data_IF_783011893484
#
_entry.id   IF_783011893484
#
_cell.length_a   1.000
_cell.length_b   1.000
_cell.length_c   1.000
_cell.angle_alpha   90.00
_cell.angle_beta   90.00
_cell.angle_gamma   90.00
#
_symmetry.space_group_name_H-M   'P 1'
#
loop_
_entity.id
_entity.type
_entity.pdbx_description
1 polymer ?
#
# COMPACT_ATOMS: atom_id res chain seq x y z
N UNK A 1 -23.62 -9.31 -2.60
CA UNK A 1 -23.98 -8.89 -1.29
C UNK A 1 -23.52 -7.87 -1.02
N UNK A 2 -24.26 -7.36 0.55
CA UNK A 2 -24.31 -6.11 1.15
C UNK A 2 -24.20 -5.97 2.57
N UNK A 3 -23.24 -5.48 3.18
CA UNK A 3 -23.11 -5.34 4.50
C UNK A 3 -23.48 -4.35 5.02
N UNK A 4 -25.13 -4.00 5.11
CA UNK A 4 -25.46 -3.35 6.06
C UNK A 4 -25.44 -2.70 7.37
N UNK A 5 -25.17 -1.39 7.19
CA UNK A 5 -24.34 -0.84 8.31
C UNK A 5 -25.29 1.08 8.56
N UNK A 6 -25.47 1.36 9.97
CA UNK A 6 -25.25 2.89 9.57
C UNK A 6 -24.28 3.15 10.28
N UNK A 7 -23.23 4.01 9.77
CA UNK A 7 -21.96 4.61 10.57
C UNK A 7 -21.84 6.49 10.34
N UNK A 8 -22.28 7.09 10.84
CA UNK A 8 -22.08 8.27 11.24
C UNK A 8 -21.11 9.10 10.54
N UNK A 9 -21.40 10.18 9.73
CA UNK A 9 -19.90 10.55 9.11
C UNK A 9 -20.03 11.92 9.90
N UNK A 10 -19.20 12.34 10.79
CA UNK A 10 -18.98 13.50 11.27
C UNK A 10 -18.75 15.20 10.56
N UNK A 11 -18.96 15.78 10.44
CA UNK A 11 -18.88 17.19 9.74
C UNK A 11 -17.52 17.38 9.17
N UNK A 12 -17.71 18.10 8.18
CA UNK A 12 -16.25 17.98 7.23
C UNK A 12 -15.08 16.76 7.16
N UNK A 13 -15.38 16.44 7.33
CA UNK A 13 -15.31 14.41 7.06
C UNK A 13 -15.35 14.82 5.40
N UNK A 14 -14.23 14.16 4.89
CA UNK A 14 -14.32 13.95 3.50
C UNK A 14 -14.03 12.70 2.44
N UNK A 15 -13.69 11.54 3.87
CA UNK A 15 -12.50 10.26 3.45
C UNK A 15 -13.26 9.55 3.95
N UNK A 16 -13.41 8.34 3.76
CA UNK A 16 -13.62 6.63 4.31
C UNK A 16 -12.76 5.96 4.28
N UNK A 17 -12.50 4.84 5.01
CA UNK A 17 -11.17 4.43 4.80
C UNK A 17 -11.32 3.37 5.91
N UNK A 18 -10.87 1.68 5.32
CA UNK A 18 -10.99 0.97 6.15
C UNK A 18 -9.64 -0.34 5.55
N UNK A 19 -9.52 -1.06 6.70
CA UNK A 19 -9.04 -2.49 5.71
C UNK A 19 -9.33 -3.22 5.09
N UNK A 20 -9.21 -3.92 4.10
CA UNK A 20 -10.08 -4.59 2.97
C UNK A 20 -8.85 -5.93 3.05
N UNK A 21 -9.41 -7.59 3.13
CA UNK A 21 -8.59 -8.41 2.41
C UNK A 21 -9.22 -8.94 1.61
N UNK A 22 -8.52 -8.75 0.49
CA UNK A 22 -8.63 -9.23 -0.81
C UNK A 22 -9.06 -10.70 -1.34
N UNK A 23 -9.46 -11.55 -2.01
CA UNK A 23 -9.49 -12.42 -2.47
C UNK A 23 -9.30 -13.32 -3.81
N UNK A 24 -8.69 -11.88 -4.59
CA UNK A 24 -8.03 -11.91 -6.31
C UNK A 24 -9.28 -11.88 -6.83
N UNK A 25 -10.68 -12.21 -6.63
CA UNK A 25 -11.48 -12.62 -7.31
C UNK A 25 -11.88 -11.57 -8.60
N UNK A 26 -11.39 -10.38 -9.16
CA UNK A 26 -11.45 -8.86 -9.35
C UNK A 26 -12.85 -8.28 -9.33
N UNK A 27 -13.48 -8.67 -8.55
CA UNK A 27 -15.34 -8.42 -7.74
C UNK A 27 -14.66 -6.70 -7.18
N UNK A 28 -15.63 -5.96 -7.34
CA UNK A 28 -15.64 -4.33 -6.75
C UNK A 28 -16.65 -4.53 -5.51
N UNK A 29 -15.76 -3.64 -4.40
CA UNK A 29 -16.39 -3.08 -3.57
C UNK A 29 -17.11 -1.51 -3.98
N UNK A 30 -17.99 -1.08 -3.20
CA UNK A 30 -18.67 0.09 -3.10
C UNK A 30 -18.94 0.26 -1.68
N UNK A 31 -19.12 1.40 -1.64
CA UNK A 31 -20.19 2.02 -0.54
C UNK A 31 -21.49 2.98 -0.54
N UNK A 32 -22.40 2.31 0.18
CA UNK A 32 -23.71 3.22 -0.14
C UNK A 32 -23.45 4.60 0.49
N UNK A 33 -23.68 5.69 0.34
CA UNK A 33 -23.29 7.09 1.30
C UNK A 33 -24.70 7.74 1.04
N UNK A 34 -25.24 7.93 2.39
CA UNK A 34 -26.58 8.88 2.48
C UNK A 34 -25.77 10.23 3.04
N UNK A 35 -27.11 11.53 2.49
CA UNK A 35 -27.13 12.28 2.46
C UNK A 35 -27.36 12.95 4.01
N UNK A 36 -27.68 14.35 4.18
CA UNK A 36 -28.79 14.63 5.00
C UNK A 36 -30.08 14.46 5.39
N UNK A 37 -30.47 14.78 4.17
CA UNK A 37 -31.68 14.44 3.60
C UNK A 37 -32.20 12.68 3.60
N UNK A 38 -31.30 11.85 2.93
CA UNK A 38 -31.61 10.82 2.95
C UNK A 38 -31.03 10.31 1.40
N UNK A 39 -30.65 10.85 0.71
CA UNK A 39 -30.37 10.60 -0.37
C UNK A 39 -29.16 9.66 -0.31
N UNK A 40 -29.32 8.97 -1.59
CA UNK A 40 -28.14 7.98 -1.43
C UNK A 40 -27.46 7.89 -2.85
N UNK A 41 -25.71 8.12 -2.68
CA UNK A 41 -25.00 7.48 -3.53
C UNK A 41 -23.98 6.57 -3.78
N UNK A 42 -23.29 6.19 -5.01
CA UNK A 42 -22.91 4.80 -4.61
C UNK A 42 -20.97 5.80 -4.78
N UNK A 43 -19.91 4.88 -3.99
CA UNK A 43 -18.82 5.79 -3.59
C UNK A 43 -17.83 4.36 -4.11
N UNK A 44 -17.08 4.51 -5.20
CA UNK A 44 -16.36 2.79 -5.52
C UNK A 44 -15.16 3.10 -4.28
N UNK A 45 -14.68 1.53 -3.84
CA UNK A 45 -13.71 2.09 -2.62
C UNK A 45 -12.56 0.97 -3.50
N UNK A 46 -12.69 0.21 -4.13
CA UNK A 46 -11.54 -0.75 -5.07
C UNK A 46 -11.99 -1.67 -5.65
N UNK A 47 -11.30 -2.34 -6.74
CA UNK A 47 -11.64 -3.58 -7.02
C UNK A 47 -10.83 -4.81 -6.25
N UNK A 48 -10.91 -6.16 -6.26
CA UNK A 48 -10.79 -7.02 -5.57
C UNK A 48 -9.34 -7.74 -6.24
N UNK A 49 -8.38 -6.96 -7.28
CA UNK A 49 -7.51 -7.56 -8.24
C UNK A 49 -6.18 -8.12 -7.75
N UNK A 50 -6.20 -8.03 -6.09
CA UNK A 50 -5.11 -8.47 -4.94
C UNK A 50 -5.86 -9.52 -3.95
N UNK A 51 -4.56 -10.51 -3.23
CA UNK A 51 -4.91 -11.08 -2.15
C UNK A 51 -3.82 -10.60 -1.33
N UNK A 52 -4.70 -10.65 0.15
CA UNK A 52 -4.06 -10.16 1.42
C UNK A 52 -5.00 -8.94 2.20
N UNK A 53 -4.35 -8.52 3.06
CA UNK A 53 -4.74 -6.97 3.14
C UNK A 53 -3.86 -6.02 2.89
N UNK A 54 -5.23 -5.08 2.19
CA UNK A 54 -4.77 -3.67 1.70
C UNK A 54 -5.75 -2.15 2.38
N UNK A 55 -5.14 -0.96 2.87
CA UNK A 55 -5.53 -0.13 2.99
C UNK A 55 -6.64 0.61 2.06
N UNK A 56 -7.76 1.06 2.45
CA UNK A 56 -8.17 1.82 1.14
C UNK A 56 -9.01 3.22 1.88
N UNK A 57 -8.69 4.11 1.17
CA UNK A 57 -9.02 5.62 1.13
C UNK A 57 -9.71 5.94 0.18
N UNK A 58 -11.32 5.99 0.35
CA UNK A 58 -11.85 7.07 -0.84
C UNK A 58 -12.54 8.12 -0.86
N UNK A 59 -12.96 9.15 -1.57
CA UNK A 59 -13.32 10.45 -1.12
C UNK A 59 -14.47 10.34 -1.14
N UNK A 60 -14.90 10.93 -0.22
CA UNK A 60 -16.70 10.99 0.20
C UNK A 60 -17.45 12.34 -0.45
N UNK A 61 -18.91 12.47 -0.89
CA UNK A 61 -19.65 13.12 -1.23
C UNK A 61 -19.40 14.30 -0.52
N UNK A 62 -19.58 15.82 -0.75
CA UNK A 62 -19.27 16.96 0.19
C UNK A 62 -20.57 17.19 1.03
N UNK A 63 -21.52 16.69 1.00
CA UNK A 63 -22.99 16.57 2.28
C UNK A 63 -23.22 14.94 2.38
N UNK A 64 -22.08 14.25 2.63
CA UNK A 64 -22.24 12.78 2.95
C UNK A 64 -22.30 12.98 4.49
N UNK A 65 -23.10 12.16 4.86
CA UNK A 65 -24.09 12.21 6.32
C UNK A 65 -23.96 10.60 7.04
N UNK A 66 -23.99 9.53 6.16
CA UNK A 66 -23.75 8.35 7.41
C UNK A 66 -23.23 7.03 5.54
N UNK A 67 -22.47 6.41 6.09
CA UNK A 67 -22.26 5.11 5.01
C UNK A 67 -23.73 4.25 5.86
N UNK A 68 -24.66 3.60 4.60
CA UNK A 68 -25.42 2.99 4.94
C UNK A 68 -25.32 1.25 4.48
N UNK A 69 -24.52 1.56 3.45
CA UNK A 69 -23.81 -0.24 3.65
C UNK A 69 -22.39 -0.21 3.04
N UNK A 70 -21.39 -1.47 2.77
CA UNK A 70 -20.73 -1.70 2.18
C UNK A 70 -21.33 -2.91 0.61
N UNK A 71 -21.24 -2.76 -0.19
CA UNK A 71 -21.56 -3.60 -1.11
C UNK A 71 -20.36 -4.39 -2.02
N UNK A 72 -20.38 -5.86 -2.17
CA UNK A 72 -19.89 -6.37 -2.93
C UNK A 72 -20.85 -6.64 -4.52
N UNK A 73 -19.77 -5.87 -5.20
CA UNK A 73 -20.45 -6.02 -6.79
C UNK A 73 -20.01 -6.51 -7.47
N UNK A 74 -20.13 -7.98 -8.05
CA UNK A 74 -20.05 -9.00 -8.76
C UNK A 74 -20.35 -8.40 -10.20
N UNK A 75 -18.81 -8.36 -10.83
CA UNK A 75 -17.95 -8.20 -12.50
C UNK A 75 -18.64 -9.32 -13.15
N UNK A 76 -20.02 -10.20 -13.27
CA UNK A 76 -20.40 -11.12 -14.23
C UNK A 76 -19.39 -11.84 -15.03
N UNK A 77 -17.97 -12.36 -14.51
CA UNK A 77 -17.43 -13.14 -15.16
C UNK A 77 -16.48 -13.49 -14.82
N UNK A 78 -16.08 -13.37 -13.21
CA UNK A 78 -15.60 -13.33 -12.02
C UNK A 78 -15.83 -14.22 -11.38
N UNK A 79 -14.96 -14.93 -10.34
CA UNK A 79 -15.28 -15.89 -9.73
C UNK A 79 -16.24 -15.51 -8.88
N UNK A 80 -17.59 -16.43 -8.50
CA UNK A 80 -18.99 -16.80 -8.34
C UNK A 80 -18.40 -16.85 -6.77
N UNK A 81 -17.74 -17.09 -5.88
CA UNK A 81 -17.14 -17.22 -4.57
C UNK A 81 -16.00 -16.65 -3.99
N UNK A 82 -16.06 -16.43 -3.28
CA UNK A 82 -14.92 -15.77 -1.76
C UNK A 82 -15.29 -15.03 -1.14
N UNK A 83 -14.39 -14.94 -0.19
CA UNK A 83 -14.41 -14.36 1.53
C UNK A 83 -13.54 -13.06 1.29
N UNK A 84 -14.15 -11.76 1.88
CA UNK A 84 -13.96 -11.20 1.89
C UNK A 84 -13.76 -10.47 3.50
N UNK A 85 -12.75 -9.63 3.97
CA UNK A 85 -12.46 -9.22 6.03
C UNK A 85 -12.47 -7.85 5.23
N UNK A 86 -13.43 -7.24 6.29
CA UNK A 86 -13.10 -5.70 6.15
C UNK A 86 -12.96 -5.48 7.80
N UNK A 87 -11.98 -4.55 8.17
CA UNK A 87 -11.59 -3.84 9.32
C UNK A 87 -11.51 -2.39 9.30
N UNK A 88 -11.61 -1.98 10.80
CA UNK A 88 -11.89 -0.90 10.90
C UNK A 88 -12.09 0.46 10.03
N UNK A 89 -13.40 0.20 9.84
CA UNK A 89 -14.13 1.19 8.98
C UNK A 89 -14.13 2.68 9.29
N UNK A 90 -13.34 3.76 9.15
CA UNK A 90 -12.99 5.00 9.73
C UNK A 90 -14.02 6.18 9.10
N UNK A 91 -13.79 7.35 9.39
CA UNK A 91 -13.75 8.50 8.29
C UNK A 91 -12.69 9.73 8.82
N UNK A 92 -12.29 10.50 7.87
CA UNK A 92 -11.74 11.57 7.95
C UNK A 92 -11.42 12.90 7.11
N UNK A 93 -11.16 13.79 7.13
CA UNK A 93 -10.88 15.05 6.72
C UNK A 93 -9.73 15.22 5.81
N UNK A 94 -9.26 14.29 5.60
CA UNK A 94 -7.91 14.08 4.42
C UNK A 94 -7.76 12.04 4.82
N UNK A 95 -7.30 12.43 3.07
CA UNK A 95 -7.28 11.12 2.52
C UNK A 95 -5.70 10.77 3.54
N UNK A 96 -6.38 9.33 4.21
CA UNK A 96 -5.50 8.83 5.04
C UNK A 96 -3.93 8.43 4.38
N UNK A 97 -3.10 8.58 4.81
CA UNK A 97 -1.33 8.48 3.75
C UNK A 97 -1.49 7.11 4.38
N UNK A 98 -0.81 6.38 3.45
CA UNK A 98 0.16 5.15 2.94
C UNK A 98 0.71 4.64 4.38
N UNK A 99 0.47 3.71 5.19
CA UNK A 99 0.71 2.75 6.16
C UNK A 99 1.87 1.94 5.67
N UNK A 100 1.91 1.47 4.33
CA UNK A 100 2.58 0.21 4.05
C UNK A 100 3.93 0.80 3.99
N UNK A 101 4.92 -0.08 4.59
CA UNK A 101 6.34 -0.08 4.36
C UNK A 101 6.58 -0.50 2.98
N UNK A 102 7.63 0.00 2.37
CA UNK A 102 8.01 -0.08 0.83
C UNK A 102 9.02 -1.68 1.23
N UNK A 103 8.97 -2.40 -0.01
CA UNK A 103 9.20 -3.78 0.36
C UNK A 103 10.87 -3.99 -0.64
N UNK A 104 11.93 -4.10 0.20
CA UNK A 104 13.51 -4.14 0.01
C UNK A 104 13.69 -5.46 -0.80
N UNK A 105 14.31 -6.20 -1.69
CA UNK A 105 14.81 -7.41 -1.90
C UNK A 105 15.88 -7.38 -2.33
N UNK A 106 17.35 -7.48 -1.99
CA UNK A 106 18.55 -7.53 -2.09
C UNK A 106 19.17 -8.65 -2.48
N UNK A 107 19.99 -8.72 -3.57
CA UNK A 107 20.89 -9.54 -3.90
C UNK A 107 22.09 -9.28 -4.02
N UNK A 108 23.31 -10.29 -3.83
CA UNK A 108 24.89 -9.94 -3.46
C UNK A 108 25.54 -10.91 -4.66
N UNK A 109 24.75 -11.26 -5.75
CA UNK A 109 25.03 -12.52 -7.15
C UNK A 109 25.40 -11.22 -7.93
N UNK A 110 27.13 -11.75 -7.90
CA UNK A 110 27.46 -10.43 -9.35
C UNK A 110 27.77 -9.11 -8.80
N UNK A 111 27.78 -8.39 -7.45
CA UNK A 111 27.46 -7.13 -7.04
C UNK A 111 26.28 -7.02 -6.01
N UNK A 112 25.81 -6.00 -5.54
CA UNK A 112 25.29 -5.53 -4.84
C UNK A 112 23.79 -4.92 -5.52
N UNK A 113 22.66 -5.43 -5.94
CA UNK A 113 21.37 -5.57 -6.54
C UNK A 113 20.47 -5.26 -5.50
N UNK A 114 19.48 -4.04 -5.66
CA UNK A 114 18.49 -4.25 -4.77
C UNK A 114 17.11 -4.21 -5.81
N UNK A 115 15.87 -4.37 -5.65
CA UNK A 115 14.90 -4.31 -6.36
C UNK A 115 13.48 -3.73 -5.46
N UNK A 116 13.12 -2.28 -5.36
CA UNK A 116 12.27 -1.40 -4.33
C UNK A 116 10.85 -1.57 -5.20
N UNK A 117 9.87 -1.91 -4.54
CA UNK A 117 8.51 -1.88 -4.62
C UNK A 117 7.50 -1.91 -3.60
N UNK A 118 6.59 -0.56 -3.56
CA UNK A 118 5.26 -0.29 -2.79
C UNK A 118 4.29 -0.31 -3.56
N UNK A 119 3.14 -0.80 -2.88
CA UNK A 119 1.74 -0.51 -3.60
C UNK A 119 1.17 0.43 -3.77
N UNK A 120 1.24 1.92 -3.03
CA UNK A 120 1.06 3.04 -3.77
C UNK A 120 2.33 3.98 -4.11
N UNK A 121 3.41 3.98 -3.26
CA UNK A 121 4.65 4.92 -4.54
C UNK A 121 5.34 4.11 -5.56
N UNK A 122 4.89 3.94 -6.80
CA UNK A 122 5.59 3.40 -7.69
C UNK A 122 6.61 3.77 -8.06
N UNK A 123 6.84 4.88 -8.10
CA UNK A 123 8.57 5.76 -8.01
C UNK A 123 9.10 6.35 -6.72
N UNK A 124 10.59 6.01 -6.98
CA UNK A 124 11.66 6.57 -5.83
C UNK A 124 12.55 7.11 -6.00
N UNK A 125 12.69 8.45 -5.81
CA UNK A 125 14.12 9.08 -6.32
C UNK A 125 15.19 8.55 -5.25
N UNK A 126 16.55 8.57 -6.02
CA UNK A 126 17.52 8.26 -4.98
C UNK A 126 17.74 8.70 -3.59
N UNK A 127 17.21 9.77 -3.78
CA UNK A 127 17.38 10.74 -2.05
C UNK A 127 16.69 9.99 -1.00
N UNK A 128 15.16 9.45 -1.58
CA UNK A 128 14.63 8.41 -0.50
C UNK A 128 15.63 6.83 -0.56
N UNK A 129 16.42 6.81 -1.11
CA UNK A 129 17.31 5.01 -0.58
C UNK A 129 18.57 5.43 0.47
N UNK A 130 19.24 4.87 1.14
CA UNK A 130 20.27 4.46 1.41
C UNK A 130 20.92 3.06 1.52
N UNK A 131 21.91 2.99 0.86
CA UNK A 131 22.83 1.78 0.89
C UNK A 131 23.73 1.71 2.28
N UNK A 132 24.01 0.81 2.68
CA UNK A 132 25.11 0.65 3.67
C UNK A 132 25.72 -0.60 3.55
N UNK A 133 27.39 -0.79 3.72
CA UNK A 133 27.93 -2.09 4.04
C UNK A 133 28.69 -2.06 5.51
N UNK A 134 27.91 -3.09 5.97
CA UNK A 134 28.93 -2.76 7.58
C UNK A 134 28.04 -1.73 8.47
N UNK A 135 27.35 -1.20 8.18
CA UNK A 135 26.75 0.49 8.48
C UNK A 135 27.02 1.45 8.04
N UNK A 136 28.57 1.62 7.13
CA UNK A 136 28.97 2.83 6.56
C UNK A 136 28.20 2.99 5.40
N UNK A 137 28.07 4.12 4.92
CA UNK A 137 27.11 4.72 3.44
C UNK A 137 28.43 3.88 2.57
N UNK A 138 27.68 3.93 1.32
CA UNK A 138 28.19 3.45 -0.02
C UNK A 138 27.64 3.56 -0.96
N UNK A 139 28.37 4.05 -1.92
CA UNK A 139 27.47 4.87 -3.20
C UNK A 139 26.96 4.12 -4.25
N UNK A 140 26.01 4.34 -4.94
CA UNK A 140 25.05 3.41 -5.80
C UNK A 140 24.72 4.19 -6.87
N UNK A 141 24.33 3.05 -7.87
CA UNK A 141 23.53 3.92 -8.96
C UNK A 141 21.84 3.79 -8.99
N UNK A 142 21.08 4.91 -8.73
CA UNK A 142 19.11 4.44 -8.92
C UNK A 142 18.93 4.10 -9.88
N UNK A 143 17.95 3.12 -10.83
CA UNK A 143 17.38 3.44 -12.15
C UNK A 143 16.04 3.31 -11.67
N UNK A 144 15.00 4.45 -11.60
CA UNK A 144 14.26 4.73 -11.16
C UNK A 144 12.80 4.19 -12.50
N UNK A 145 13.38 3.78 -13.19
CA UNK A 145 12.23 3.29 -14.38
C UNK A 145 11.92 1.61 -14.09
N UNK A 146 13.45 0.79 -13.28
CA UNK A 146 13.16 -0.53 -13.23
C UNK A 146 13.08 -0.34 -11.38
N UNK A 147 12.50 0.62 -11.01
CA UNK A 147 13.04 0.38 -8.98
C UNK A 147 14.29 -0.20 -8.55
N UNK A 148 15.42 -0.34 -9.66
CA UNK A 148 16.68 -1.22 -9.06
C UNK A 148 17.63 -0.29 -8.62
N UNK A 149 18.27 -0.35 -7.54
CA UNK A 149 19.57 -0.24 -7.20
C UNK A 149 20.63 -1.32 -7.50
N UNK A 150 21.73 -0.89 -7.94
CA UNK A 150 23.26 -1.31 -8.85
C UNK A 150 24.27 -0.81 -7.49
N UNK A 151 25.29 -1.56 -7.07
CA UNK A 151 26.70 -1.11 -6.40
C UNK A 151 27.13 -1.90 -6.47
N UNK A 152 29.03 -1.60 -6.61
CA UNK A 152 30.06 -2.73 -6.52
C UNK A 152 29.84 -3.31 -4.88
N UNK A 153 29.93 -4.57 -5.09
CA UNK A 153 30.43 -5.18 -3.55
C UNK A 153 31.86 -4.73 -3.55
N UNK A 154 32.33 -4.57 -2.26
CA UNK A 154 33.48 -4.72 -1.74
C UNK A 154 33.76 -5.73 -1.07
N UNK A 155 35.14 -5.74 -1.66
CA UNK A 155 35.87 -7.10 -1.15
C UNK A 155 35.79 -7.04 0.54
N UNK A 156 35.23 -8.59 0.45
CA UNK A 156 35.37 -9.10 2.15
C UNK A 156 36.56 -9.58 2.76
N UNK A 157 37.07 -9.16 3.54
CA UNK A 157 38.10 -9.45 4.58
C UNK A 157 37.59 -11.02 5.11
N UNK A 158 37.64 -11.42 6.37
CA UNK A 158 37.46 -12.49 7.20
C UNK A 158 36.32 -12.10 7.56
N UNK A 159 35.39 -12.69 7.68
CA UNK A 159 34.24 -12.65 8.52
C UNK A 159 32.42 -12.47 7.83
N UNK A 160 31.78 -12.26 8.44
CA UNK A 160 30.38 -11.93 8.41
C UNK A 160 29.80 -10.61 7.93
N UNK A 161 30.26 -10.16 6.33
CA UNK A 161 29.72 -8.61 6.58
C UNK A 161 28.18 -8.17 6.05
N UNK A 162 27.55 -7.28 6.30
CA UNK A 162 26.29 -7.13 6.28
C UNK A 162 26.05 -6.05 4.85
N UNK A 163 25.38 -5.88 3.98
CA UNK A 163 24.36 -4.90 3.03
C UNK A 163 23.30 -4.88 3.40
N UNK A 164 23.00 -3.60 3.90
CA UNK A 164 21.55 -3.30 4.29
C UNK A 164 21.02 -1.95 3.29
N UNK A 165 19.92 -2.31 3.00
CA UNK A 165 19.27 -1.15 1.77
C UNK A 165 18.27 -0.37 2.63
N UNK A 166 17.74 0.81 2.88
CA UNK A 166 16.96 1.47 3.03
C UNK A 166 16.12 2.06 2.45
N UNK A 167 14.86 2.16 2.19
CA UNK A 167 14.15 2.93 1.49
C UNK A 167 12.79 4.03 2.43
N UNK A 168 12.78 4.54 2.26
CA UNK A 168 11.50 5.73 2.98
C UNK A 168 10.58 6.22 1.43
N UNK A 169 9.72 5.83 1.83
CA UNK A 169 8.31 6.77 0.83
C UNK A 169 8.18 7.78 0.99
N UNK A 170 6.78 8.09 -0.28
CA UNK A 170 6.48 9.60 0.26
C UNK A 170 5.86 10.16 1.73
N UNK A 171 4.88 8.96 2.23
CA UNK A 171 4.21 9.20 3.66
C UNK A 171 5.18 8.77 4.81
N UNK A 172 6.53 8.28 4.68
CA UNK A 172 7.53 8.68 5.48
C UNK A 172 7.78 7.01 6.15
N UNK A 173 6.83 5.90 5.63
CA UNK A 173 6.92 4.68 5.87
C UNK A 173 8.51 4.60 5.78
N UNK A 174 9.08 3.26 6.38
CA UNK A 174 10.58 2.63 5.84
C UNK A 174 10.64 1.16 5.97
N UNK A 175 10.89 1.36 4.46
CA UNK A 175 11.14 -0.70 3.78
C UNK A 175 12.54 -0.78 4.09
N UNK A 176 13.43 -2.13 4.46
CA UNK A 176 14.10 -2.14 4.80
C UNK A 176 14.49 -3.83 4.02
N UNK A 177 15.63 -4.17 3.23
CA UNK A 177 15.97 -5.58 3.10
C UNK A 177 17.96 -5.26 3.22
N UNK A 178 17.74 -7.02 3.64
CA UNK A 178 19.60 -6.72 3.98
C UNK A 178 20.40 -8.39 3.42
N UNK A 179 21.50 -8.44 3.03
CA UNK A 179 21.90 -9.55 2.51
C UNK A 179 23.51 -9.76 3.42
N UNK A 180 23.87 -10.80 3.63
CA UNK A 180 25.26 -11.20 4.11
C UNK A 180 26.09 -11.54 3.22
N UNK A 181 27.47 -11.62 3.03
CA UNK A 181 28.79 -11.59 2.52
C UNK A 181 29.89 -12.17 3.44
N UNK A 182 30.58 -13.74 3.25
CA UNK A 182 31.28 -14.27 3.75
C UNK A 182 32.33 -14.74 3.41
#
# INVERSE_FOLDING_TARGET
ASLTTTLAIAEGEKWVNLWIYGDGSGNSLTATIADLQGATSEVALTSLNFTGWKYVSAQLPANAASIRSINFIYGGGESTGGTVWLDQITTSNEALQDSVCPTVSVSLSGGITAVVSDDVDKQFDKSQIALTYDGEPLSFTWDAASSKLTAALPAADSGLHRVTVTVTDASGNIGRGSATQS
#
